data_IF_660966832473
#
_entry.id   IF_660966832473
#
_cell.length_a   1.000
_cell.length_b   1.000
_cell.length_c   1.000
_cell.angle_alpha   90.00
_cell.angle_beta   90.00
_cell.angle_gamma   90.00
#
_symmetry.space_group_name_H-M   'P 1'
#
loop_
_entity.id
_entity.type
_entity.pdbx_description
1 polymer ?
#
# COMPACT_ATOMS: atom_id res chain seq x y z
N UNK A 1 12.70 -2.23 1.26
CA UNK A 1 11.55 -2.38 0.90
C UNK A 1 10.89 -2.28 -0.29
N UNK A 2 11.17 -0.90 -0.69
CA UNK A 2 11.21 -0.40 -1.89
C UNK A 2 11.56 -0.92 -3.01
N UNK A 3 12.40 -1.89 -3.36
CA UNK A 3 12.83 -2.96 -4.59
C UNK A 3 11.50 -3.48 -5.02
N UNK A 4 10.86 -4.08 -3.36
CA UNK A 4 9.50 -5.14 -3.39
C UNK A 4 8.14 -4.19 -4.15
N UNK A 5 8.30 -3.47 -3.28
CA UNK A 5 7.07 -2.65 -3.81
C UNK A 5 7.17 -2.05 -5.17
N UNK A 6 8.32 -1.67 -5.90
CA UNK A 6 8.69 -1.61 -7.17
C UNK A 6 7.95 -2.48 -7.99
N UNK A 7 8.41 -3.74 -7.80
CA UNK A 7 7.99 -5.31 -8.26
C UNK A 7 6.65 -5.60 -8.59
N UNK A 8 6.20 -5.10 -6.89
CA UNK A 8 4.17 -5.07 -7.09
C UNK A 8 3.94 -4.25 -7.88
N UNK A 9 4.42 -3.14 -7.93
CA UNK A 9 3.70 -1.85 -9.22
C UNK A 9 3.90 -2.57 -10.20
N UNK A 10 4.95 -3.44 -11.09
CA UNK A 10 5.31 -3.51 -12.35
C UNK A 10 4.71 -4.78 -12.77
N UNK A 11 4.16 -5.64 -11.36
CA UNK A 11 3.38 -7.09 -11.74
C UNK A 11 2.10 -6.72 -11.70
N UNK A 12 1.45 -5.69 -10.91
CA UNK A 12 0.12 -5.76 -10.40
C UNK A 12 -0.22 -4.22 -11.34
N UNK A 13 0.17 -3.49 -11.09
CA UNK A 13 -0.42 -1.77 -11.39
C UNK A 13 -1.49 -1.31 -10.22
N UNK A 14 -1.23 -1.41 -8.72
CA UNK A 14 -2.02 -0.85 -8.05
C UNK A 14 -2.67 -0.10 -7.75
N UNK A 15 -3.79 0.44 -7.19
CA UNK A 15 -4.30 2.08 -7.62
C UNK A 15 -3.77 2.66 -5.86
N UNK A 16 -2.82 1.64 -5.41
CA UNK A 16 -2.89 2.13 -4.01
C UNK A 16 -1.88 1.04 -3.53
N UNK A 17 -0.82 1.58 -2.92
CA UNK A 17 -0.06 0.63 -1.98
C UNK A 17 -0.51 0.89 -0.37
N UNK A 18 -0.32 -0.18 0.17
CA UNK A 18 -0.92 0.00 2.35
C UNK A 18 -0.03 -0.79 2.95
N UNK A 19 0.97 0.39 3.63
CA UNK A 19 1.86 -0.58 4.67
C UNK A 19 1.45 -0.27 6.11
N UNK A 20 1.35 -1.83 6.57
CA UNK A 20 0.96 -2.40 7.41
C UNK A 20 2.04 -2.68 8.71
N UNK A 21 1.62 -3.03 9.91
CA UNK A 21 2.50 -4.15 10.68
C UNK A 21 3.39 -3.08 11.66
N UNK A 22 4.04 -3.98 12.74
CA UNK A 22 4.27 -3.10 13.66
C UNK A 22 6.16 -2.24 13.22
N UNK A 23 6.29 -2.83 11.83
CA UNK A 23 7.67 -1.87 11.75
C UNK A 23 7.47 -0.87 10.84
N UNK A 24 5.95 -0.75 10.76
CA UNK A 24 5.54 0.23 9.69
C UNK A 24 5.06 1.33 11.14
N UNK A 25 5.16 1.35 12.06
CA UNK A 25 4.83 2.25 13.59
C UNK A 25 5.81 3.43 13.09
N UNK A 26 7.02 3.11 12.55
CA UNK A 26 8.35 3.99 12.11
C UNK A 26 8.00 5.05 11.36
N UNK A 27 7.16 6.07 11.49
CA UNK A 27 6.79 6.91 9.91
C UNK A 27 7.93 7.64 9.37
N UNK A 28 9.19 7.54 10.01
CA UNK A 28 10.35 8.13 8.85
C UNK A 28 10.66 6.86 7.94
N UNK A 29 9.80 5.59 7.78
CA UNK A 29 10.67 4.91 7.00
C UNK A 29 9.84 4.76 5.75
N UNK A 30 8.43 5.98 5.59
CA UNK A 30 7.47 5.89 4.31
C UNK A 30 8.40 6.98 3.60
N UNK A 31 8.82 8.57 3.99
CA UNK A 31 9.81 9.09 3.05
C UNK A 31 11.02 8.09 2.52
N UNK A 32 11.43 7.31 3.30
CA UNK A 32 12.90 6.23 2.96
C UNK A 32 12.62 5.56 1.90
N UNK A 33 10.90 4.72 2.00
CA UNK A 33 10.88 3.97 1.20
C UNK A 33 10.13 4.25 -0.07
N UNK A 34 9.14 5.36 0.19
CA UNK A 34 9.06 6.11 -1.43
C UNK A 34 10.11 6.68 -1.85
N UNK A 35 11.01 7.34 -1.49
CA UNK A 35 12.50 7.45 -2.26
C UNK A 35 12.82 6.46 -3.15
N UNK A 36 12.93 5.35 -2.19
CA UNK A 36 13.55 4.11 -3.22
C UNK A 36 12.62 3.22 -4.14
N UNK A 37 11.46 3.77 -4.05
CA UNK A 37 10.40 3.19 -5.02
C UNK A 37 10.71 3.95 -6.38
N UNK A 38 11.07 5.24 -5.96
CA UNK A 38 11.03 6.16 -7.30
C UNK A 38 12.74 6.14 -8.04
N UNK A 39 13.33 5.13 -7.19
CA UNK A 39 14.93 5.24 -7.46
C UNK A 39 14.64 3.87 -8.12
N UNK A 40 14.02 3.15 -8.12
CA UNK A 40 14.07 1.29 -8.72
C UNK A 40 13.33 1.49 -9.70
N UNK A 41 12.18 2.42 -9.54
CA UNK A 41 11.28 2.79 -11.09
C UNK A 41 12.32 3.36 -12.09
N UNK A 42 13.32 4.50 -11.66
CA UNK A 42 13.83 5.02 -12.53
C UNK A 42 13.35 5.53 -13.69
N UNK A 43 11.55 6.22 -13.42
CA UNK A 43 11.08 6.86 -14.75
C UNK A 43 10.29 6.03 -15.96
N UNK A 44 10.93 4.07 -15.56
CA UNK A 44 9.88 3.47 -16.51
C UNK A 44 8.29 3.62 -16.06
N UNK A 45 7.76 3.47 -15.21
CA UNK A 45 6.68 4.03 -14.37
C UNK A 45 5.94 5.65 -14.66
N UNK A 46 6.14 6.33 -15.76
CA UNK A 46 5.85 7.58 -15.68
C UNK A 46 4.04 8.13 -15.20
N UNK A 47 3.81 7.39 -14.17
CA UNK A 47 2.87 8.34 -13.42
C UNK A 47 2.44 8.86 -12.15
N UNK A 48 1.72 9.95 -12.78
CA UNK A 48 1.73 11.04 -11.53
C UNK A 48 1.25 11.01 -9.91
N UNK A 49 0.49 9.41 -9.71
CA UNK A 49 0.83 9.15 -8.56
C UNK A 49 2.45 8.67 -7.83
N UNK A 50 3.48 8.17 -9.14
CA UNK A 50 4.57 7.82 -8.84
C UNK A 50 5.60 9.25 -8.29
N UNK A 51 5.58 9.55 -9.55
CA UNK A 51 6.40 10.66 -9.75
C UNK A 51 5.99 12.06 -8.64
N UNK A 52 4.90 12.68 -8.55
CA UNK A 52 4.28 13.81 -7.75
C UNK A 52 4.00 13.25 -6.68
N UNK A 53 3.00 12.74 -6.42
CA UNK A 53 2.05 11.99 -5.31
C UNK A 53 1.48 11.18 -4.60
N UNK A 54 3.32 10.52 -4.48
CA UNK A 54 3.40 9.03 -3.97
C UNK A 54 3.04 8.87 -2.05
N UNK A 55 3.13 10.22 -2.08
CA UNK A 55 2.69 10.26 -0.51
C UNK A 55 0.86 10.04 -0.52
N UNK A 56 0.49 9.81 -1.32
CA UNK A 56 -1.68 9.52 -1.23
C UNK A 56 -1.06 8.45 -1.89
N UNK A 57 0.08 7.38 -2.47
CA UNK A 57 -0.25 6.48 -3.19
C UNK A 57 0.31 5.28 -2.05
N UNK A 58 1.36 5.40 -1.64
CA UNK A 58 1.76 4.53 -0.51
C UNK A 58 1.61 5.06 0.78
N UNK A 59 0.40 4.69 1.34
CA UNK A 59 -0.12 5.40 3.13
C UNK A 59 -0.19 4.17 3.95
N UNK A 60 0.12 3.94 5.10
CA UNK A 60 -0.43 3.84 5.89
C UNK A 60 -1.57 3.25 6.49
N UNK A 61 -2.07 2.24 6.84
CA UNK A 61 -3.81 1.21 6.69
C UNK A 61 -4.33 2.67 7.92
N UNK A 62 -5.96 2.71 6.80
CA UNK A 62 -6.47 3.98 7.57
C UNK A 62 -7.16 3.29 8.64
N UNK A 63 -7.11 1.84 8.99
CA UNK A 63 -7.78 1.60 10.16
C UNK A 63 -6.78 0.68 11.28
N UNK A 64 -5.42 1.34 11.27
CA UNK A 64 -4.18 1.33 12.04
C UNK A 64 -4.41 -0.40 12.04
N UNK A 65 -3.72 -0.91 13.36
CA UNK A 65 -3.40 -2.18 13.26
C UNK A 65 -4.70 -3.04 13.06
N UNK A 66 -6.04 -2.49 13.26
CA UNK A 66 -7.42 -2.91 13.17
C UNK A 66 -7.84 -3.65 11.75
N UNK A 67 -7.18 -3.46 10.63
CA UNK A 67 -7.06 -3.53 9.23
C UNK A 67 -7.76 -4.87 9.31
N UNK A 68 -6.59 -5.91 9.60
CA UNK A 68 -7.29 -7.54 9.45
C UNK A 68 -8.20 -7.62 10.48
N UNK A 69 -8.64 -7.37 11.33
CA UNK A 69 -10.17 -7.70 12.28
C UNK A 69 -11.13 -7.54 11.88
N UNK A 70 -11.35 -5.58 11.10
CA UNK A 70 -12.23 -5.24 10.49
C UNK A 70 -12.39 -6.17 8.67
N UNK A 71 -10.82 -6.57 7.95
CA UNK A 71 -11.10 -7.43 6.90
C UNK A 71 -12.29 -8.75 7.38
N UNK A 72 -12.08 -9.12 8.37
CA UNK A 72 -12.57 -10.33 8.55
C UNK A 72 -13.99 -10.65 9.27
N UNK A 73 -14.63 -9.36 9.88
CA UNK A 73 -16.00 -8.80 9.79
C UNK A 73 -16.27 -8.67 8.15
N UNK A 74 -15.64 -7.79 7.60
CA UNK A 74 -16.30 -7.88 6.10
C UNK A 74 -16.68 -9.20 5.55
N UNK A 75 -15.63 -10.18 5.57
CA UNK A 75 -15.42 -11.29 5.09
C UNK A 75 -17.01 -11.76 5.35
N UNK A 76 -17.09 -11.77 7.25
CA UNK A 76 -18.66 -12.33 7.52
C UNK A 76 -19.39 -11.70 7.22
N UNK A 77 -19.81 -10.57 6.88
CA UNK A 77 -20.97 -9.78 6.37
C UNK A 77 -21.18 -10.30 4.95
N UNK A 78 -20.21 -10.31 4.13
CA UNK A 78 -20.27 -10.52 2.25
C UNK A 78 -20.80 -11.64 2.50
N UNK A 79 -20.08 -12.57 3.13
CA UNK A 79 -20.83 -14.18 3.42
C UNK A 79 -22.34 -14.19 3.86
N UNK A 80 -23.00 -13.45 4.68
CA UNK A 80 -24.01 -13.29 5.67
C UNK A 80 -25.13 -12.96 4.41
N UNK A 81 -24.32 -11.95 3.73
CA UNK A 81 -25.43 -11.49 2.49
C UNK A 81 -25.11 -12.32 1.27
N UNK A 82 -24.74 -12.86 0.79
CA UNK A 82 -24.80 -14.46 -0.34
C UNK A 82 -25.26 -15.70 0.12
N UNK A 83 -25.93 -15.48 1.21
CA UNK A 83 -26.98 -16.61 1.93
C UNK A 83 -28.26 -16.19 1.92
N UNK A 84 -28.46 -14.64 1.43
CA UNK A 84 -29.84 -13.65 1.49
C UNK A 84 -29.93 -13.90 0.32
#
# INVERSE_FOLDING_TARGET
>A
MGQAIAAVILLLSPKRVILGGGVMHQEQLFPLIRREVRQALNGYVSAPKILETIETYIVPPGLGDNAGLFGALALGIEALQELA
#
